data_IF_316472408223
#
_entry.id   IF_316472408223
#
_cell.length_a   1.000
_cell.length_b   1.000
_cell.length_c   1.000
_cell.angle_alpha   90.00
_cell.angle_beta   90.00
_cell.angle_gamma   90.00
#
_symmetry.space_group_name_H-M   'P 1'
#
loop_
_entity.id
_entity.type
_entity.pdbx_description
1 polymer ?
#
# COMPACT_ATOMS: atom_id res chain seq x y z
N UNK A 1 14.02 -16.41 -4.41
CA UNK A 1 14.27 -14.91 -4.37
C UNK A 1 14.30 -14.70 -5.85
N UNK A 2 13.89 -13.59 -6.73
CA UNK A 2 14.16 -13.06 -7.93
C UNK A 2 15.38 -12.23 -7.74
N UNK A 3 15.75 -12.57 -8.78
CA UNK A 3 17.19 -11.16 -8.91
C UNK A 3 16.44 -10.68 -10.32
N UNK A 4 17.05 -9.05 -10.02
CA UNK A 4 16.66 -7.90 -10.76
C UNK A 4 17.90 -6.71 -10.46
N UNK A 5 17.90 -5.63 -11.17
CA UNK A 5 18.68 -4.60 -11.86
C UNK A 5 19.10 -3.56 -10.36
N UNK A 6 17.84 -3.81 -9.35
CA UNK A 6 18.14 -3.15 -8.28
C UNK A 6 16.71 -3.51 -7.26
N UNK A 7 17.32 -3.74 -5.73
CA UNK A 7 16.45 -4.17 -4.64
C UNK A 7 16.58 -2.92 -4.04
N UNK A 8 15.23 -2.06 -3.52
CA UNK A 8 14.63 -1.77 -2.53
C UNK A 8 14.10 -1.71 -1.82
N UNK A 9 13.60 -0.77 -0.17
CA UNK A 9 13.17 -1.27 0.69
C UNK A 9 12.16 0.06 1.24
N UNK A 10 11.42 0.83 -0.20
CA UNK A 10 10.33 1.96 -0.13
C UNK A 10 9.90 1.59 -1.25
N UNK A 11 8.45 1.70 -1.52
CA UNK A 11 7.42 1.93 -2.21
C UNK A 11 7.61 2.78 -3.48
N UNK A 12 8.73 4.16 -2.93
CA UNK A 12 8.14 5.39 -3.39
C UNK A 12 9.35 5.19 -4.51
N UNK A 13 10.73 4.47 -4.32
CA UNK A 13 12.01 4.33 -4.75
C UNK A 13 11.30 3.30 -6.12
N UNK A 14 11.13 1.95 -5.05
CA UNK A 14 10.36 0.95 -6.16
C UNK A 14 9.12 1.23 -7.41
N UNK A 15 8.59 2.83 -7.23
CA UNK A 15 7.46 3.34 -8.12
C UNK A 15 8.31 4.22 -8.98
N UNK A 16 9.50 4.45 -8.43
CA UNK A 16 10.30 5.51 -9.57
C UNK A 16 11.37 4.47 -10.33
N UNK A 17 11.22 3.37 -9.84
CA UNK A 17 12.51 2.41 -10.39
C UNK A 17 11.62 1.66 -11.62
N UNK A 18 10.26 1.61 -11.54
CA UNK A 18 9.28 0.84 -12.39
C UNK A 18 9.12 2.04 -13.71
N UNK A 19 8.71 3.45 -13.19
CA UNK A 19 8.36 4.64 -13.88
C UNK A 19 9.85 4.94 -15.45
N UNK A 20 10.84 4.26 -14.87
CA UNK A 20 12.41 4.52 -15.29
C UNK A 20 12.50 3.65 -16.47
N UNK A 21 11.63 2.51 -16.27
CA UNK A 21 11.87 1.30 -17.01
C UNK A 21 12.59 0.05 -16.59
N UNK A 22 12.66 -0.05 -15.37
CA UNK A 22 14.01 -1.27 -14.56
C UNK A 22 13.30 -2.42 -14.58
N UNK A 23 12.03 -2.40 -15.15
CA UNK A 23 11.00 -3.77 -14.58
C UNK A 23 9.72 -3.76 -14.33
N UNK A 24 9.24 -4.86 -13.42
CA UNK A 24 8.23 -4.93 -12.69
C UNK A 24 8.30 -4.15 -11.31
N UNK A 25 7.25 -4.06 -10.35
CA UNK A 25 7.27 -3.37 -8.95
C UNK A 25 5.95 -3.44 -8.46
N UNK A 26 5.86 -3.91 -7.56
CA UNK A 26 4.93 -4.29 -6.52
C UNK A 26 4.19 -3.00 -5.73
N UNK A 27 3.63 -2.43 -6.26
CA UNK A 27 2.86 -1.74 -5.42
C UNK A 27 2.12 -1.40 -4.11
N UNK A 28 1.78 -0.35 -3.63
CA UNK A 28 0.47 -0.35 -3.03
C UNK A 28 -0.60 0.80 -4.25
N UNK A 29 -1.74 0.25 -4.01
CA UNK A 29 -2.70 0.62 -5.07
C UNK A 29 -2.63 2.10 -5.04
N UNK A 30 -2.58 2.77 -3.61
CA UNK A 30 -2.37 4.42 -3.84
C UNK A 30 -1.02 5.03 -3.89
N UNK A 31 -0.35 4.32 -4.20
CA UNK A 31 1.08 5.21 -4.38
C UNK A 31 0.94 4.63 -6.61
N UNK A 32 0.82 3.89 -6.87
CA UNK A 32 0.89 3.61 -8.42
C UNK A 32 -0.41 3.99 -8.50
N UNK A 33 -1.78 4.99 -8.20
CA UNK A 33 -2.48 5.09 -8.99
C UNK A 33 -2.66 6.20 -9.74
N UNK A 34 -2.04 7.46 -9.57
CA UNK A 34 -1.67 8.72 -10.24
C UNK A 34 -1.00 8.14 -11.53
N UNK A 35 -0.50 6.66 -11.42
CA UNK A 35 0.69 6.28 -12.97
C UNK A 35 -0.11 5.89 -13.54
N UNK A 36 -0.84 4.81 -13.12
CA UNK A 36 -2.11 4.07 -13.78
C UNK A 36 -3.22 5.14 -14.20
N UNK A 37 -3.67 5.79 -13.44
CA UNK A 37 -4.63 6.82 -14.06
C UNK A 37 -4.17 7.68 -15.29
N UNK A 38 -2.89 7.91 -15.56
CA UNK A 38 -1.88 8.75 -16.93
C UNK A 38 -1.88 7.70 -17.79
N UNK A 39 -1.87 6.41 -17.60
CA UNK A 39 -0.98 5.46 -18.47
C UNK A 39 0.53 5.35 -18.16
N UNK A 40 1.16 5.86 -17.37
CA UNK A 40 2.37 5.74 -17.21
C UNK A 40 2.88 4.45 -16.67
N UNK A 41 2.07 3.52 -15.74
CA UNK A 41 2.02 2.50 -15.33
C UNK A 41 0.83 1.37 -16.25
N UNK A 42 0.99 0.32 -15.99
CA UNK A 42 -0.36 -0.63 -16.27
C UNK A 42 -0.15 -1.66 -15.24
N UNK A 43 -1.24 -2.29 -14.75
CA UNK A 43 -1.20 -3.93 -14.45
C UNK A 43 -0.34 -4.86 -14.78
N UNK A 44 -0.19 -5.72 -14.53
CA UNK A 44 0.68 -6.99 -15.18
C UNK A 44 0.17 -7.85 -13.68
N UNK A 45 0.20 -9.37 -14.43
CA UNK A 45 0.06 -11.04 -13.65
C UNK A 45 -1.08 -10.68 -12.70
N UNK A 46 -2.29 -9.97 -12.96
CA UNK A 46 -3.65 -9.80 -11.85
C UNK A 46 -4.48 -10.87 -11.44
N UNK A 47 -3.98 -11.90 -12.46
CA UNK A 47 -4.19 -13.73 -12.02
C UNK A 47 -3.58 -14.24 -11.18
N UNK A 48 -2.35 -13.51 -10.33
CA UNK A 48 -1.13 -14.05 -9.83
C UNK A 48 -1.21 -13.26 -8.00
N UNK A 49 -2.26 -12.14 -8.39
CA UNK A 49 -2.17 -11.19 -6.75
C UNK A 49 -2.89 -11.96 -5.82
N UNK A 50 -2.28 -12.46 -4.66
CA UNK A 50 -2.63 -12.76 -3.12
C UNK A 50 -3.63 -11.69 -3.18
N UNK A 51 -4.92 -11.59 -2.20
CA UNK A 51 -5.60 -10.95 -1.28
C UNK A 51 -4.44 -10.04 -0.67
N UNK A 52 -5.04 -8.92 -0.63
CA UNK A 52 -3.67 -7.49 -0.36
C UNK A 52 -4.06 -7.81 1.17
N UNK A 53 -2.74 -7.46 1.94
CA UNK A 53 -2.63 -7.44 3.32
C UNK A 53 -3.39 -5.64 3.92
N UNK A 54 -4.23 -5.94 4.75
CA UNK A 54 -4.60 -4.65 5.29
C UNK A 54 -4.08 -3.87 5.92
N UNK A 55 -4.54 -2.49 6.18
CA UNK A 55 -4.14 -1.79 7.06
C UNK A 55 -4.38 -2.04 8.76
N UNK A 56 -3.27 -1.84 9.19
CA UNK A 56 -3.76 -2.22 10.73
C UNK A 56 -2.96 -0.81 11.52
N UNK A 57 -4.29 -0.59 12.30
CA UNK A 57 -3.75 -0.14 13.73
C UNK A 57 -3.18 -0.68 15.12
N UNK A 58 -1.41 -0.61 15.15
CA UNK A 58 -1.07 -1.29 16.16
C UNK A 58 -0.18 -0.54 16.90
N UNK A 59 -0.49 -0.25 18.22
CA UNK A 59 0.02 -0.27 19.83
C UNK A 59 -0.11 -1.22 20.88
N UNK A 60 0.84 -0.19 21.93
CA UNK A 60 1.16 -1.36 22.65
C UNK A 60 0.24 -1.92 23.82
N UNK A 61 0.32 -2.86 23.96
CA UNK A 61 -0.71 -3.91 24.52
C UNK A 61 -0.83 -2.89 26.54
N UNK A 62 -2.17 -2.58 27.04
CA UNK A 62 -2.14 -1.45 28.07
C UNK A 62 -3.36 -1.65 28.46
N UNK A 63 -3.17 -2.36 29.53
CA UNK A 63 -4.04 -2.32 31.10
C UNK A 63 -5.30 -1.69 30.61
N UNK A 64 -5.47 -0.53 30.58
CA UNK A 64 -6.14 0.68 30.22
C UNK A 64 -5.69 1.08 28.98
N UNK A 65 -6.30 1.41 27.76
CA UNK A 65 -6.25 2.28 26.41
C UNK A 65 -6.59 3.23 26.60
N UNK A 66 -5.69 4.63 26.60
CA UNK A 66 -6.01 5.76 26.52
C UNK A 66 -7.13 6.17 25.76
N UNK A 67 -8.39 6.91 26.44
CA UNK A 67 -9.28 7.54 25.15
C UNK A 67 -9.34 8.17 24.39
N UNK A 68 -8.30 9.01 24.15
CA UNK A 68 -8.02 9.61 22.93
C UNK A 68 -7.58 8.67 21.72
N UNK A 69 -6.86 7.57 22.26
CA UNK A 69 -6.17 6.61 21.16
C UNK A 69 -7.16 5.99 20.35
N UNK A 70 -8.10 5.49 22.16
CA UNK A 70 -9.32 4.64 21.33
C UNK A 70 -10.10 5.51 20.17
N UNK A 71 -10.75 6.79 20.88
CA UNK A 71 -11.53 7.19 19.45
C UNK A 71 -10.41 7.86 18.19
N UNK A 72 -9.60 7.73 18.21
CA UNK A 72 -8.85 8.42 17.10
C UNK A 72 -8.24 6.64 15.91
N UNK A 73 -8.22 5.61 16.94
CA UNK A 73 -8.51 4.21 16.46
C UNK A 73 -9.90 4.26 15.78
N UNK A 74 -11.32 4.64 16.24
CA UNK A 74 -12.33 4.50 15.78
C UNK A 74 -12.55 5.40 14.82
N UNK A 75 -12.28 6.54 14.77
CA UNK A 75 -12.20 7.47 13.84
C UNK A 75 -11.19 6.91 12.30
N UNK A 76 -10.18 6.22 12.68
CA UNK A 76 -9.34 5.84 11.25
C UNK A 76 -10.14 4.75 10.64
N UNK A 77 -10.71 3.78 11.31
CA UNK A 77 -11.10 2.61 11.13
C UNK A 77 -12.66 3.00 10.20
N UNK A 78 -13.34 3.99 10.81
CA UNK A 78 -14.37 4.64 9.66
C UNK A 78 -13.80 5.37 8.54
N UNK A 79 -12.73 5.99 8.85
CA UNK A 79 -12.33 6.71 7.64
C UNK A 79 -11.88 5.92 6.24
N UNK A 80 -10.57 4.83 7.04
CA UNK A 80 -10.75 4.22 5.63
C UNK A 80 -11.79 2.90 5.67
N UNK A 81 -13.07 2.47 5.78
CA UNK A 81 -13.68 1.56 5.64
C UNK A 81 -14.96 2.80 4.67
N UNK A 82 -14.82 3.91 4.98
CA UNK A 82 -15.71 4.60 4.16
C UNK A 82 -14.75 4.88 2.74
N UNK A 83 -13.48 4.97 2.89
CA UNK A 83 -12.37 5.07 1.38
C UNK A 83 -11.68 3.51 1.14
N UNK A 84 -12.34 2.43 1.15
CA UNK A 84 -12.00 1.84 0.80
C UNK A 84 -12.49 1.94 -0.61
N UNK A 85 -12.30 2.25 -1.88
CA UNK A 85 -12.50 2.37 -3.05
C UNK A 85 -11.85 1.49 -3.54
N UNK A 86 -12.03 -0.09 -3.38
CA UNK A 86 -11.28 -1.31 -4.19
C UNK A 86 -10.52 -0.91 -5.58
N UNK A 87 -9.03 -1.17 -5.13
CA UNK A 87 -8.88 -0.98 -6.61
C UNK A 87 -8.42 -2.91 -6.41
#
# INVERSE_FOLDING_TARGET
AVSGPIEVNSPIVARAAALSGLGFAMLPDFIAAPDLASGKLVTALDDRILAGTGIFAVYPHRRYLPAKVRVFVDFLVHWFRTRDTGA
#
